data_IF_729535167649
#
_entry.id   IF_729535167649
#
_cell.length_a   1.000
_cell.length_b   1.000
_cell.length_c   1.000
_cell.angle_alpha   90.00
_cell.angle_beta   90.00
_cell.angle_gamma   90.00
#
_symmetry.space_group_name_H-M   'P 1'
#
loop_
_entity.id
_entity.type
_entity.pdbx_description
1 polymer ?
#
# COMPACT_ATOMS: atom_id res chain seq x y z
N UNK A 1 0.74 10.71 9.00
CA UNK A 1 -0.53 10.14 8.88
C UNK A 1 -1.20 10.79 9.88
N UNK A 2 -1.31 10.13 11.40
CA UNK A 2 -2.36 10.59 12.71
C UNK A 2 -2.02 12.25 12.48
N UNK A 3 -0.49 12.65 12.71
CA UNK A 3 -0.39 14.60 12.87
C UNK A 3 -1.15 15.19 11.64
N UNK A 4 -1.34 14.81 10.49
CA UNK A 4 -2.07 15.80 9.67
C UNK A 4 -3.51 15.02 9.51
N UNK A 5 -4.12 14.34 9.90
CA UNK A 5 -5.56 13.85 9.95
C UNK A 5 -6.20 13.49 11.51
N UNK A 6 -5.82 14.62 12.83
CA UNK A 6 -5.66 14.07 14.23
C UNK A 6 -6.97 13.65 14.45
N UNK A 7 -8.06 14.22 13.75
CA UNK A 7 -9.91 13.33 14.11
C UNK A 7 -10.26 12.43 13.48
N UNK A 8 -9.98 12.23 12.44
CA UNK A 8 -10.29 11.38 11.49
C UNK A 8 -10.30 9.86 11.79
N UNK A 9 -10.87 8.98 11.86
CA UNK A 9 -10.66 7.62 12.00
C UNK A 9 -9.88 7.20 10.81
N UNK A 10 -9.00 6.09 11.26
CA UNK A 10 -7.94 5.40 10.21
C UNK A 10 -7.75 4.23 10.53
N UNK A 11 -7.71 3.84 9.58
CA UNK A 11 -7.86 2.03 9.38
C UNK A 11 -6.72 1.90 8.40
N UNK A 12 -6.05 1.14 8.80
CA UNK A 12 -4.58 0.94 8.31
C UNK A 12 -4.82 -0.96 7.60
N UNK A 13 -4.38 -1.27 6.31
CA UNK A 13 -4.52 -2.78 6.06
C UNK A 13 -3.36 -2.83 6.20
N UNK A 14 -2.48 -3.58 6.19
CA UNK A 14 -1.45 -4.22 6.46
C UNK A 14 -0.86 -5.66 6.09
N UNK A 15 0.36 -6.14 5.47
CA UNK A 15 0.47 -7.43 5.33
C UNK A 15 1.13 -8.02 6.43
N UNK A 16 1.04 -9.28 6.69
CA UNK A 16 1.35 -9.99 7.88
C UNK A 16 3.31 -10.28 8.31
N UNK A 17 4.35 -9.33 7.33
CA UNK A 17 5.71 -9.06 7.45
C UNK A 17 5.57 -8.95 9.26
N UNK A 18 6.85 -9.94 9.46
CA UNK A 18 7.25 -10.24 10.99
C UNK A 18 7.39 -8.70 11.71
N UNK A 19 8.01 -7.75 11.68
CA UNK A 19 7.96 -6.49 11.86
C UNK A 19 6.84 -5.41 11.95
N UNK A 20 6.18 -5.70 11.31
CA UNK A 20 4.21 -5.12 11.01
C UNK A 20 3.81 -5.71 12.39
N UNK A 21 3.74 -7.26 12.83
CA UNK A 21 3.12 -7.72 13.28
C UNK A 21 4.06 -7.50 15.00
N UNK A 22 5.19 -6.62 15.10
CA UNK A 22 5.69 -6.48 16.47
C UNK A 22 5.01 -5.82 17.50
N UNK A 23 5.40 -6.58 18.97
CA UNK A 23 4.37 -5.59 19.95
C UNK A 23 4.47 -4.06 19.69
N UNK A 24 6.04 -3.49 19.56
CA UNK A 24 5.98 -2.12 19.76
C UNK A 24 4.82 -1.36 18.80
N UNK A 25 5.14 -2.04 17.50
CA UNK A 25 4.47 -1.37 16.62
C UNK A 25 2.99 -1.37 16.80
N UNK A 26 2.46 -2.93 17.26
CA UNK A 26 0.75 -2.70 17.75
C UNK A 26 0.72 -1.55 18.45
N UNK A 27 1.72 -1.41 20.02
CA UNK A 27 1.60 -0.57 20.99
C UNK A 27 1.37 0.32 20.59
N UNK A 28 2.07 1.24 19.61
CA UNK A 28 2.33 2.65 19.34
C UNK A 28 1.02 2.92 18.31
N UNK A 29 0.56 1.69 17.54
CA UNK A 29 -0.67 2.13 16.58
C UNK A 29 -1.58 2.63 17.26
N UNK A 30 -1.52 1.73 18.64
CA UNK A 30 -3.16 2.09 19.55
C UNK A 30 -2.99 2.82 19.90
N UNK A 31 -1.53 3.40 21.00
CA UNK A 31 -2.07 4.84 21.01
C UNK A 31 -2.02 5.99 20.30
N UNK A 32 -1.72 5.50 18.76
CA UNK A 32 -2.15 6.91 17.89
C UNK A 32 -3.64 6.66 16.98
N UNK A 33 -4.38 5.93 17.90
CA UNK A 33 -5.66 5.63 17.65
C UNK A 33 -6.05 4.79 16.20
N UNK A 34 -4.91 4.26 15.80
CA UNK A 34 -4.82 3.59 14.32
C UNK A 34 -5.26 2.30 14.56
N UNK A 35 -6.72 1.61 14.17
CA UNK A 35 -6.92 0.51 13.96
C UNK A 35 -6.01 -0.60 13.07
N UNK A 36 -5.24 -1.52 13.12
CA UNK A 36 -4.78 -2.09 12.01
C UNK A 36 -5.25 -3.63 11.92
N UNK A 37 -5.67 -3.67 10.29
CA UNK A 37 -6.20 -4.77 9.97
C UNK A 37 -5.24 -5.35 8.96
N UNK A 38 -5.20 -6.74 9.81
CA UNK A 38 -3.51 -7.36 8.85
C UNK A 38 -4.58 -8.39 7.35
N UNK A 39 -4.07 -8.42 6.79
CA UNK A 39 -3.90 -8.92 5.41
C UNK A 39 -4.06 -10.37 5.54
N UNK A 40 -4.73 -11.24 4.74
CA UNK A 40 -4.34 -12.19 4.75
C UNK A 40 -2.78 -12.75 4.00
N UNK A 41 -2.42 -13.56 4.61
CA UNK A 41 -1.41 -14.16 3.99
C UNK A 41 -1.15 -14.55 1.90
N UNK A 42 -0.12 -14.06 1.92
CA UNK A 42 0.26 -14.73 0.41
C UNK A 42 -1.01 -14.08 -0.83
N UNK A 43 -1.54 -12.64 0.12
CA UNK A 43 -2.71 -12.19 -0.96
C UNK A 43 -2.24 -10.87 -1.86
N UNK A 44 -1.51 -11.02 -2.78
CA UNK A 44 -0.90 -9.19 -3.37
C UNK A 44 -2.09 -8.92 -4.17
N UNK A 45 -3.38 -9.38 -4.62
CA UNK A 45 -4.55 -9.50 -5.23
C UNK A 45 -5.48 -8.36 -4.58
N UNK A 46 -5.23 -8.81 -3.56
CA UNK A 46 -6.05 -7.75 -1.77
C UNK A 46 -5.09 -6.13 -2.02
N UNK A 47 -4.21 -6.28 -2.43
CA UNK A 47 -3.23 -5.03 -2.05
C UNK A 47 -3.16 -3.97 -3.00
N UNK A 48 -3.82 -2.72 -2.87
CA UNK A 48 -3.77 -1.64 -4.27
C UNK A 48 -2.37 -1.01 -4.14
N UNK A 49 -1.84 -1.24 -3.41
CA UNK A 49 -0.21 -0.75 -3.25
C UNK A 49 0.57 -1.53 -4.73
N UNK A 50 -0.26 -2.91 -4.87
CA UNK A 50 0.65 -3.74 -6.02
C UNK A 50 0.49 -2.72 -7.45
N UNK A 51 -0.93 -2.49 -7.39
CA UNK A 51 -0.98 -2.21 -8.73
C UNK A 51 -0.19 -0.44 -9.25
N UNK A 52 -0.40 0.08 -7.99
CA UNK A 52 0.38 1.32 -7.70
C UNK A 52 1.81 1.04 -8.11
N UNK A 53 2.63 0.50 -7.83
CA UNK A 53 4.21 -0.13 -7.95
C UNK A 53 4.36 -0.35 -9.17
N UNK A 54 3.19 -1.49 -10.14
CA UNK A 54 2.89 -1.23 -11.72
C UNK A 54 3.04 -0.02 -12.22
N UNK A 55 2.39 0.93 -11.83
CA UNK A 55 2.04 1.96 -12.91
C UNK A 55 3.55 2.92 -12.41
N UNK A 56 4.13 2.85 -10.72
CA UNK A 56 5.22 3.63 -10.77
C UNK A 56 6.32 3.33 -11.82
N UNK A 57 6.36 1.96 -11.82
CA UNK A 57 7.42 1.09 -12.73
C UNK A 57 7.46 1.64 -14.23
N UNK A 58 5.96 1.36 -14.64
CA UNK A 58 5.50 1.80 -16.10
C UNK A 58 6.27 3.25 -16.34
N UNK A 59 5.94 4.59 -15.86
CA UNK A 59 5.78 5.61 -15.91
C UNK A 59 7.27 6.12 -15.19
N UNK A 60 8.08 5.32 -14.66
CA UNK A 60 9.25 6.34 -14.04
C UNK A 60 10.65 5.30 -14.42
N UNK A 61 10.63 3.87 -14.25
CA UNK A 61 11.51 3.15 -14.45
C UNK A 61 12.18 2.51 -15.83
N UNK A 62 10.71 1.85 -16.59
CA UNK A 62 10.95 0.89 -17.07
C UNK A 62 11.44 1.40 -18.70
N UNK A 63 11.58 2.58 -19.03
CA UNK A 63 11.87 2.80 -20.39
C UNK A 63 12.78 4.39 -19.87
N UNK A 64 13.54 4.48 -18.31
CA UNK A 64 14.23 5.53 -18.01
C UNK A 64 15.68 4.71 -17.52
N UNK A 65 16.34 5.04 -17.76
CA UNK A 65 17.93 5.49 -16.88
C UNK A 65 17.88 6.80 -16.62
N UNK A 66 18.12 6.34 -14.76
CA UNK A 66 18.54 7.59 -13.76
C UNK A 66 19.79 7.76 -14.17
N UNK A 67 20.57 8.36 -13.91
CA UNK A 67 22.09 9.03 -13.43
C UNK A 67 22.43 8.90 -12.59
N UNK A 68 21.76 9.13 -11.33
CA UNK A 68 21.70 8.56 -10.14
C UNK A 68 20.47 8.34 -9.13
N UNK A 69 20.51 7.69 -7.85
CA UNK A 69 19.57 7.92 -6.82
C UNK A 69 18.66 9.14 -6.65
N UNK A 70 19.67 9.99 -6.58
CA UNK A 70 19.34 11.65 -6.34
C UNK A 70 18.19 11.82 -7.41
N UNK A 71 18.46 11.71 -8.69
CA UNK A 71 17.57 11.59 -9.90
C UNK A 71 16.02 10.80 -9.73
N UNK A 72 16.25 9.53 -9.45
CA UNK A 72 15.37 8.51 -9.39
C UNK A 72 14.53 9.17 -8.12
N UNK A 73 14.49 9.62 -7.21
CA UNK A 73 13.54 10.26 -5.83
C UNK A 73 13.05 11.01 -6.72
N UNK A 74 14.04 12.24 -7.24
CA UNK A 74 12.96 13.39 -7.88
C UNK A 74 11.98 12.53 -8.67
N UNK A 75 12.13 12.05 -9.39
CA UNK A 75 11.23 11.22 -10.16
C UNK A 75 9.99 10.35 -9.82
N UNK A 76 10.46 10.10 -8.68
CA UNK A 76 9.21 9.08 -7.43
C UNK A 76 8.81 10.04 -6.87
N UNK A 77 8.83 11.08 -6.75
CA UNK A 77 8.28 12.42 -5.61
C UNK A 77 7.67 13.01 -6.93
N UNK A 78 8.19 13.73 -7.84
CA UNK A 78 7.16 14.04 -8.86
C UNK A 78 5.87 13.38 -9.28
N UNK A 79 6.38 11.61 -9.49
CA UNK A 79 4.89 10.32 -9.77
C UNK A 79 4.09 10.99 -8.69
N UNK A 80 4.71 10.73 -7.74
CA UNK A 80 3.29 11.15 -6.18
C UNK A 80 2.80 12.43 -6.30
N UNK A 81 3.53 13.66 -6.68
CA UNK A 81 2.96 14.56 -6.24
C UNK A 81 1.42 14.97 -7.98
N UNK A 82 1.78 14.25 -8.69
CA UNK A 82 0.83 14.44 -10.29
C UNK A 82 -0.17 13.34 -10.42
N UNK A 83 0.15 12.34 -9.35
CA UNK A 83 -0.98 11.23 -9.24
C UNK A 83 -2.02 11.86 -8.39
N UNK A 84 -1.64 12.71 -6.96
CA UNK A 84 -2.53 12.84 -6.03
C UNK A 84 -3.23 14.44 -6.48
N UNK A 85 -3.24 14.92 -7.84
CA UNK A 85 -3.96 16.08 -8.20
C UNK A 85 -5.60 15.35 -9.21
N UNK A 86 -5.25 14.07 -8.75
CA UNK A 86 -6.56 13.54 -9.38
C UNK A 86 -6.85 12.40 -8.68
N UNK A 87 -7.26 12.25 -7.58
CA UNK A 87 -7.56 10.94 -6.78
C UNK A 87 -8.67 10.19 -6.91
N UNK A 88 -8.91 10.32 -8.43
CA UNK A 88 -10.31 9.71 -8.56
C UNK A 88 -9.62 8.80 -9.89
N UNK A 89 -8.45 9.00 -10.78
CA UNK A 89 -8.19 8.17 -11.39
C UNK A 89 -6.89 7.58 -10.78
N UNK A 90 -6.78 7.52 -9.66
CA UNK A 90 -5.77 6.90 -8.45
C UNK A 90 -6.95 5.78 -8.43
N UNK A 91 -7.97 6.31 -7.50
CA UNK A 91 -8.86 5.29 -7.54
C UNK A 91 -9.29 3.90 -8.34
N UNK A 92 -9.81 4.47 -9.16
CA UNK A 92 -10.06 3.94 -10.82
C UNK A 92 -8.79 2.97 -11.15
N UNK A 93 -7.99 3.33 -11.02
CA UNK A 93 -6.53 2.36 -11.51
C UNK A 93 -6.07 1.99 -10.53
N UNK A 94 -6.42 1.32 -9.07
CA UNK A 94 -5.75 0.74 -7.90
C UNK A 94 -7.05 -0.22 -7.44
N UNK A 95 -7.59 -0.60 -8.60
CA UNK A 95 -8.98 -1.49 -8.45
C UNK A 95 -8.25 -3.45 -8.16
N UNK A 96 -8.61 -3.80 -7.06
CA UNK A 96 -8.00 -4.70 -6.18
C UNK A 96 -9.09 -5.53 -6.71
N UNK A 97 -9.25 -6.87 -6.12
CA UNK A 97 -9.72 -8.13 -6.68
C UNK A 97 -10.81 -8.06 -5.18
N UNK A 98 -11.92 -8.42 -5.01
CA UNK A 98 -13.21 -7.99 -4.09
C UNK A 98 -13.47 -8.85 -3.28
N UNK A 99 -13.37 -10.14 -4.22
CA UNK A 99 -13.76 -11.21 -3.96
C UNK A 99 -12.72 -12.58 -4.00
N UNK A 100 -13.20 -13.17 -3.06
CA UNK A 100 -12.18 -14.49 -2.72
C UNK A 100 -12.65 -15.71 -3.80
N UNK A 101 -11.45 -15.98 -4.00
CA UNK A 101 -11.79 -17.31 -4.89
C UNK A 101 -11.60 -18.52 -3.52
N UNK A 102 -12.88 -19.34 -3.81
CA UNK A 102 -12.98 -20.37 -2.27
C UNK A 102 -11.59 -21.66 -3.14
N UNK A 103 -11.49 -21.52 -4.20
CA UNK A 103 -10.57 -22.94 -4.79
C UNK A 103 -9.20 -22.25 -4.66
N UNK A 104 -9.08 -21.28 -5.15
CA UNK A 104 -7.31 -20.91 -5.15
C UNK A 104 -6.87 -20.39 -3.63
N UNK A 105 -7.90 -20.33 -2.68
CA UNK A 105 -7.43 -19.84 -1.40
C UNK A 105 -7.63 -20.40 0.02
N UNK A 106 -7.67 -21.79 -0.88
CA UNK A 106 -7.75 -23.15 -0.06
C UNK A 106 -6.85 -23.43 1.56
N UNK A 107 -5.50 -22.12 1.20
CA UNK A 107 -4.10 -21.78 1.63
C UNK A 107 -3.91 -21.31 2.49
N UNK A 108 -4.95 -19.76 2.13
CA UNK A 108 -4.59 -18.62 2.32
C UNK A 108 -5.18 -18.01 3.68
N UNK A 109 -6.58 -19.36 3.73
CA UNK A 109 -7.58 -18.98 5.33
C UNK A 109 -6.62 -19.71 6.27
N UNK A 110 -6.37 -19.17 7.78
CA UNK A 110 -5.84 -20.13 8.83
C UNK A 110 -7.00 -20.46 9.52
N UNK A 111 -7.12 -21.99 9.70
CA UNK A 111 -7.94 -23.20 10.30
C UNK A 111 -8.29 -22.84 11.70
#
# INVERSE_FOLDING_TARGET
MRAREPERRIVMFWDGAPYHRSSTVLARAKELDITIEPLPGYSPDFMPVEALWRWLREDVTYQHCHASPTELIARVNHFADTINLDPLTVADRLWTRTTLDPEEEKLRIPA
#
